data_IF_183031967697
#
_entry.id   IF_183031967697
#
_cell.length_a   1.000
_cell.length_b   1.000
_cell.length_c   1.000
_cell.angle_alpha   90.00
_cell.angle_beta   90.00
_cell.angle_gamma   90.00
#
_symmetry.space_group_name_H-M   'P 1'
#
loop_
_entity.id
_entity.type
_entity.pdbx_description
1 polymer ?
#
# COMPACT_ATOMS: atom_id res chain seq x y z
N UNK A 1 -65.98 1.41 10.62
CA UNK A 1 -64.52 0.71 11.68
C UNK A 1 -64.12 0.82 10.50
N UNK A 2 -62.77 1.75 10.74
CA UNK A 2 -61.83 1.82 10.05
C UNK A 2 -60.42 0.42 9.83
N UNK A 3 -60.24 0.41 8.90
CA UNK A 3 -59.49 -0.99 8.89
C UNK A 3 -58.21 -0.11 9.31
N UNK A 4 -57.09 -1.02 10.05
CA UNK A 4 -56.28 -0.73 10.56
C UNK A 4 -54.84 -0.33 10.15
N UNK A 5 -54.54 1.10 9.54
CA UNK A 5 -53.26 1.50 8.91
C UNK A 5 -51.41 0.74 9.45
N UNK A 6 -51.57 0.12 10.19
CA UNK A 6 -50.38 -0.82 10.70
C UNK A 6 -49.67 -1.63 9.86
N UNK A 7 -50.28 -2.25 8.76
CA UNK A 7 -50.02 -2.77 7.51
C UNK A 7 -49.42 -2.35 6.49
N UNK A 8 -49.27 -0.52 5.82
CA UNK A 8 -48.95 -0.14 5.19
C UNK A 8 -47.19 0.22 5.66
N UNK A 9 -47.22 0.84 7.25
CA UNK A 9 -46.03 1.39 7.55
C UNK A 9 -44.96 0.00 7.54
N UNK A 10 -45.09 -0.79 8.09
CA UNK A 10 -44.06 -2.42 7.74
C UNK A 10 -44.01 -2.53 6.44
N UNK A 11 -44.46 -2.86 5.45
CA UNK A 11 -43.97 -2.63 4.23
C UNK A 11 -42.98 -1.44 3.60
N UNK A 12 -43.62 -0.34 3.65
CA UNK A 12 -42.74 0.86 3.70
C UNK A 12 -41.30 0.80 3.76
N UNK A 13 -41.15 0.36 5.26
CA UNK A 13 -40.32 0.56 6.36
C UNK A 13 -39.29 -0.77 5.58
N UNK A 14 -39.88 -1.93 5.09
CA UNK A 14 -38.94 -3.64 4.24
C UNK A 14 -38.48 -2.79 3.09
N UNK A 15 -39.14 -2.27 2.19
CA UNK A 15 -38.36 -1.65 1.20
C UNK A 15 -37.33 -0.51 1.28
N UNK A 16 -37.40 0.27 2.22
CA UNK A 16 -36.92 1.25 2.30
C UNK A 16 -35.67 0.75 3.13
N UNK A 17 -35.35 -0.33 3.99
CA UNK A 17 -34.52 -1.45 4.39
C UNK A 17 -33.90 -2.35 3.36
N UNK A 18 -34.38 -2.25 2.63
CA UNK A 18 -34.05 -3.33 1.27
C UNK A 18 -33.04 -2.33 0.28
N UNK A 19 -33.62 -1.26 0.11
CA UNK A 19 -32.49 0.02 -0.39
C UNK A 19 -31.36 0.37 0.07
N UNK A 20 -31.95 0.68 0.94
CA UNK A 20 -30.54 0.79 2.48
C UNK A 20 -29.37 -0.13 2.22
N UNK A 21 -29.98 -1.24 2.23
CA UNK A 21 -29.01 -2.48 2.70
C UNK A 21 -28.31 -2.72 0.72
N UNK A 22 -29.09 -2.43 -0.22
CA UNK A 22 -28.85 -2.66 -1.32
C UNK A 22 -28.18 -1.31 -1.84
N UNK A 23 -27.68 -0.20 -1.32
CA UNK A 23 -26.92 0.83 -1.28
C UNK A 23 -25.32 0.24 -0.59
N UNK A 24 -25.69 0.28 0.18
CA UNK A 24 -24.18 -0.45 1.07
C UNK A 24 -23.54 -1.77 0.06
N UNK A 25 -24.44 -2.43 -0.42
CA UNK A 25 -23.64 -3.55 -1.41
C UNK A 25 -23.25 -3.25 -1.79
N UNK A 26 -23.75 -2.07 -3.15
CA UNK A 26 -23.71 -1.49 -4.43
C UNK A 26 -22.01 -1.03 -3.38
N UNK A 27 -22.02 0.10 -2.99
CA UNK A 27 -20.98 0.35 -2.08
C UNK A 27 -19.69 -0.45 -2.06
N UNK A 28 -19.86 -1.69 -0.99
CA UNK A 28 -18.75 -2.86 -1.13
C UNK A 28 -18.45 -2.89 -2.06
N UNK A 29 -19.45 -3.91 -3.59
CA UNK A 29 -18.93 -3.82 -4.82
C UNK A 29 -18.02 -2.70 -5.45
N UNK A 30 -18.32 -2.01 -5.09
CA UNK A 30 -17.33 -0.33 -5.78
C UNK A 30 -15.96 -0.69 -5.01
N UNK A 31 -15.93 -0.62 -3.96
CA UNK A 31 -14.61 -0.99 -3.06
C UNK A 31 -13.77 -2.25 -3.56
N UNK A 32 -14.86 -2.96 -3.75
CA UNK A 32 -14.17 -4.41 -3.48
C UNK A 32 -13.66 -4.93 -5.35
N UNK A 33 -14.23 -3.90 -6.41
CA UNK A 33 -14.39 -3.86 -7.51
C UNK A 33 -12.64 -3.06 -7.89
N UNK A 34 -12.71 -1.91 -7.02
CA UNK A 34 -11.74 -1.26 -7.13
C UNK A 34 -10.19 -1.70 -6.80
N UNK A 35 -10.13 -2.41 -5.43
CA UNK A 35 -9.09 -2.88 -4.69
C UNK A 35 -8.54 -4.71 -5.83
N UNK A 36 -9.43 -5.16 -6.29
CA UNK A 36 -9.42 -6.18 -7.61
C UNK A 36 -8.42 -5.59 -8.62
N UNK A 37 -8.91 -4.12 -9.21
CA UNK A 37 -8.17 -3.52 -10.36
C UNK A 37 -6.44 -3.04 -9.45
N UNK A 38 -6.68 -2.92 -8.50
CA UNK A 38 -5.23 -2.61 -8.17
C UNK A 38 -4.82 -4.00 -7.98
N UNK A 39 -5.03 -5.05 -7.10
CA UNK A 39 -4.80 -5.84 -7.22
C UNK A 39 -3.62 -6.41 -8.62
N UNK A 40 -4.66 -6.18 -9.90
CA UNK A 40 -4.23 -6.92 -10.88
C UNK A 40 -3.12 -6.06 -11.56
N UNK A 41 -2.43 -5.04 -10.75
CA UNK A 41 -1.11 -4.21 -11.80
C UNK A 41 0.04 -4.80 -10.29
N UNK A 42 -0.18 -5.83 -9.85
CA UNK A 42 0.59 -6.76 -9.27
C UNK A 42 1.74 -7.69 -10.41
N UNK A 43 2.70 -7.26 -9.78
CA UNK A 43 3.37 -8.21 -10.78
C UNK A 43 3.11 -9.95 -11.18
N UNK A 44 4.07 -11.10 -11.71
CA UNK A 44 4.00 -12.30 -10.83
C UNK A 44 4.48 -12.47 -9.69
N UNK A 45 4.95 -11.82 -8.74
CA UNK A 45 5.55 -12.27 -7.19
C UNK A 45 4.77 -11.33 -6.09
N UNK A 46 3.10 -10.60 -6.85
CA UNK A 46 2.73 -10.09 -6.00
C UNK A 46 2.77 -8.43 -5.86
N UNK A 47 3.84 -7.67 -6.05
CA UNK A 47 4.39 -6.24 -6.12
C UNK A 47 3.77 -5.79 -6.96
N UNK A 48 3.58 -4.64 -6.32
CA UNK A 48 2.98 -3.21 -7.20
C UNK A 48 3.96 -2.50 -7.33
N UNK A 49 4.86 -2.35 -8.12
CA UNK A 49 6.21 -1.65 -8.52
C UNK A 49 5.53 -0.14 -8.94
N UNK A 50 6.71 0.72 -8.95
CA UNK A 50 6.71 2.40 -9.22
C UNK A 50 7.55 2.04 -10.66
N UNK A 51 7.64 3.23 -11.60
CA UNK A 51 8.52 3.46 -12.64
C UNK A 51 10.06 3.61 -11.91
N UNK A 52 10.87 3.21 -12.55
CA UNK A 52 12.78 3.31 -12.24
C UNK A 52 12.72 4.06 -12.30
N UNK A 53 13.49 5.23 -11.38
CA UNK A 53 13.49 6.71 -11.10
C UNK A 53 15.04 6.56 -10.92
N UNK A 54 15.21 7.71 -11.36
CA UNK A 54 17.12 7.99 -11.69
C UNK A 54 17.01 8.83 -10.33
N UNK A 55 18.56 7.79 -9.37
CA UNK A 55 19.16 8.76 -8.18
C UNK A 55 20.43 8.97 -8.73
N UNK A 56 21.41 10.21 -8.61
CA UNK A 56 22.73 10.79 -8.84
C UNK A 56 23.20 11.42 -7.62
N UNK A 57 23.96 11.74 -7.32
CA UNK A 57 24.93 12.08 -6.85
C UNK A 57 26.51 12.09 -6.86
N UNK A 58 27.02 13.67 -6.75
CA UNK A 58 28.70 13.32 -6.80
C UNK A 58 29.36 13.15 -5.67
N UNK A 59 28.77 12.79 -4.59
CA UNK A 59 29.10 12.22 -2.98
C UNK A 59 29.43 10.79 -3.29
N UNK A 60 29.70 10.25 -1.82
CA UNK A 60 29.69 8.91 -1.28
C UNK A 60 28.42 8.05 -1.40
N UNK A 61 27.13 8.89 -1.22
CA UNK A 61 26.03 7.73 -0.58
C UNK A 61 24.83 8.78 -0.82
N UNK A 62 23.86 8.22 -1.36
CA UNK A 62 22.41 8.67 -1.08
C UNK A 62 21.64 7.45 -0.16
N UNK A 63 21.41 8.60 0.60
CA UNK A 63 20.17 7.88 2.05
C UNK A 63 19.04 8.27 1.82
N UNK A 64 17.82 7.65 2.22
CA UNK A 64 16.85 8.83 2.87
C UNK A 64 16.58 9.06 4.04
N UNK A 65 15.90 10.30 3.81
CA UNK A 65 15.75 10.73 5.34
C UNK A 65 14.94 9.99 6.31
N UNK A 66 14.98 10.23 7.54
CA UNK A 66 14.04 8.86 8.21
C UNK A 66 12.90 8.41 8.07
N UNK A 67 12.59 7.55 7.62
CA UNK A 67 11.51 6.80 7.16
C UNK A 67 10.99 6.12 8.76
N UNK A 68 9.76 7.36 9.27
CA UNK A 68 9.07 6.95 10.59
C UNK A 68 8.29 6.15 10.13
N UNK A 69 8.24 4.91 9.99
CA UNK A 69 7.23 3.50 10.26
C UNK A 69 6.22 3.43 11.43
N UNK A 70 6.63 4.52 12.67
CA UNK A 70 6.08 4.01 13.75
C UNK A 70 4.91 5.01 13.44
N UNK A 71 3.77 4.64 12.34
CA UNK A 71 2.50 5.09 12.10
C UNK A 71 1.56 4.91 12.99
N UNK A 72 0.81 6.66 13.26
CA UNK A 72 -0.66 6.25 13.99
C UNK A 72 -1.51 5.79 13.48
N UNK A 73 -1.48 4.37 13.70
CA UNK A 73 -3.10 3.66 13.12
C UNK A 73 -3.64 2.89 13.95
N UNK A 74 -5.05 2.74 13.91
CA UNK A 74 -6.09 1.81 14.92
C UNK A 74 -4.92 0.42 14.93
N UNK A 75 -4.58 -0.28 16.16
CA UNK A 75 -4.03 -1.02 16.35
C UNK A 75 -4.23 -2.39 15.90
N UNK A 76 -5.18 -2.65 14.81
CA UNK A 76 -5.37 -3.87 14.30
C UNK A 76 -4.33 -3.78 12.66
N UNK A 77 -4.51 -2.34 12.59
CA UNK A 77 -3.75 -2.28 11.18
C UNK A 77 -2.31 -2.42 11.53
N UNK A 78 -1.83 -2.30 12.24
CA UNK A 78 0.02 -2.24 12.82
C UNK A 78 0.00 -3.61 13.54
N UNK A 79 -0.33 -3.92 13.60
CA UNK A 79 -0.18 -6.14 13.97
C UNK A 79 0.98 -6.48 13.08
N UNK A 80 2.08 -7.13 13.49
CA UNK A 80 3.14 -7.27 12.81
C UNK A 80 3.08 -8.41 11.45
N UNK A 81 2.06 -8.93 11.59
CA UNK A 81 1.84 -9.75 10.12
C UNK A 81 1.13 -9.49 8.91
N UNK A 82 1.13 -7.83 9.34
CA UNK A 82 0.29 -6.85 7.89
C UNK A 82 0.84 -5.73 7.57
N UNK A 83 2.38 -5.45 7.95
CA UNK A 83 3.10 -4.85 7.24
C UNK A 83 3.36 -5.84 5.78
N UNK A 84 3.39 -5.39 4.87
CA UNK A 84 3.46 -5.96 4.06
C UNK A 84 5.24 -6.03 3.60
N UNK A 85 5.77 -6.91 2.40
CA UNK A 85 6.97 -6.77 2.32
C UNK A 85 7.44 -5.63 1.27
N UNK A 86 8.52 -5.09 1.09
CA UNK A 86 9.04 -4.30 0.55
C UNK A 86 10.03 -4.59 -0.34
N UNK A 87 9.92 -4.17 -1.32
CA UNK A 87 11.15 -4.52 -2.58
C UNK A 87 12.05 -3.94 -3.20
N UNK A 88 13.38 -3.16 -3.12
CA UNK A 88 13.74 -2.65 -3.57
C UNK A 88 14.57 -3.03 -4.48
N UNK A 89 14.75 -2.44 -5.70
CA UNK A 89 15.50 -2.70 -7.20
C UNK A 89 16.49 -1.77 -7.01
N UNK A 90 17.96 -1.85 -7.27
CA UNK A 90 18.69 -0.66 -7.78
C UNK A 90 19.64 -1.18 -8.98
N UNK A 91 19.43 -0.43 -9.67
CA UNK A 91 20.39 -0.61 -11.00
C UNK A 91 21.57 0.19 -10.94
N UNK A 92 22.72 -0.11 -11.19
CA UNK A 92 23.72 0.88 -11.68
C UNK A 92 23.78 1.58 -13.11
N UNK A 93 24.29 2.82 -12.81
CA UNK A 93 23.82 3.37 -14.45
C UNK A 93 25.47 3.82 -14.57
N UNK A 94 26.09 3.36 -13.75
CA UNK A 94 28.20 3.63 -14.14
C UNK A 94 28.70 2.80 -13.86
N UNK A 95 28.32 1.55 -14.57
CA UNK A 95 28.92 0.37 -14.62
C UNK A 95 29.81 0.09 -13.15
N UNK A 96 29.82 0.26 -12.36
CA UNK A 96 30.02 0.32 -11.12
C UNK A 96 29.45 -0.73 -9.96
N UNK A 97 29.83 -1.84 -9.70
CA UNK A 97 28.87 -2.45 -8.25
C UNK A 97 28.17 -1.75 -7.76
N UNK A 98 26.85 -2.05 -7.58
CA UNK A 98 26.24 -1.17 -6.19
C UNK A 98 25.84 -1.49 -5.27
N UNK A 99 25.41 -1.04 -4.27
CA UNK A 99 25.59 -1.53 -2.89
C UNK A 99 24.06 -0.64 -2.16
N UNK A 100 22.98 -1.58 -1.70
CA UNK A 100 21.25 -1.13 -1.80
C UNK A 100 21.64 -1.84 0.04
N UNK A 101 20.87 -0.84 1.17
CA UNK A 101 21.04 -1.50 2.52
C UNK A 101 19.87 -0.38 3.11
N UNK A 102 19.13 -1.14 4.19
CA UNK A 102 17.96 -0.84 4.91
C UNK A 102 18.79 -1.22 6.15
N UNK A 103 18.92 0.32 7.20
CA UNK A 103 19.51 0.21 8.62
C UNK A 103 18.52 0.81 9.23
N UNK A 104 18.43 0.54 10.60
CA UNK A 104 17.76 1.77 11.64
C UNK A 104 18.94 3.34 11.29
N UNK A 105 18.02 4.07 11.12
CA UNK A 105 17.96 5.79 10.88
C UNK A 105 19.43 5.85 11.88
N UNK A 106 19.58 5.33 13.25
CA UNK A 106 20.47 5.89 13.93
C UNK A 106 21.92 5.12 13.48
N UNK A 107 21.65 4.08 12.97
CA UNK A 107 22.96 3.00 12.67
C UNK A 107 23.52 3.86 11.27
N UNK A 108 22.34 4.07 10.27
CA UNK A 108 23.26 4.60 8.57
C UNK A 108 23.52 6.00 8.96
N UNK A 109 22.70 6.78 10.35
CA UNK A 109 23.71 8.00 10.37
C UNK A 109 25.31 8.05 10.70
N UNK A 110 25.19 7.19 11.74
CA UNK A 110 26.73 6.70 12.43
C UNK A 110 27.62 6.02 11.34
N UNK A 111 27.29 5.28 10.97
CA UNK A 111 27.92 4.95 9.27
C UNK A 111 28.21 5.84 7.65
N UNK A 112 27.54 7.03 7.92
CA UNK A 112 27.66 7.89 7.07
C UNK A 112 28.37 9.28 7.95
N UNK A 113 28.62 9.05 8.82
CA UNK A 113 28.93 10.21 10.02
C UNK A 113 30.49 10.78 9.25
N UNK A 114 30.53 11.98 9.52
CA UNK A 114 31.98 12.41 8.50
C UNK A 114 32.10 12.00 6.85
N UNK A 115 31.32 11.41 6.59
CA UNK A 115 31.43 11.03 4.99
C UNK A 115 30.27 12.17 3.91
N UNK A 116 30.78 12.48 3.19
CA UNK A 116 30.52 13.24 2.27
C UNK A 116 28.86 12.40 1.51
N UNK A 117 27.41 12.76 1.44
CA UNK A 117 27.04 12.19 1.42
C UNK A 117 25.35 12.87 0.88
N UNK A 118 24.32 12.23 0.21
CA UNK A 118 23.35 13.15 -0.43
C UNK A 118 22.10 12.80 0.34
N UNK A 119 21.39 13.28 1.41
CA UNK A 119 19.77 12.83 1.79
C UNK A 119 18.65 13.35 1.32
N UNK A 120 18.10 12.06 0.72
CA UNK A 120 16.47 12.47 -0.57
C UNK A 120 15.73 12.75 0.75
N UNK A 121 15.56 14.16 0.87
CA UNK A 121 14.31 14.93 1.88
C UNK A 121 12.78 14.67 1.09
N UNK A 122 12.47 15.01 -0.08
CA UNK A 122 11.14 14.84 -0.72
C UNK A 122 11.22 14.74 -2.45
N UNK A 123 9.89 14.27 -2.62
CA UNK A 123 9.88 13.78 -4.12
C UNK A 123 8.80 14.93 -4.94
N UNK A 124 9.42 15.25 -5.66
CA UNK A 124 7.35 15.10 -6.52
C UNK A 124 7.74 14.08 -7.74
N UNK A 125 6.44 14.40 -7.82
CA UNK A 125 5.74 12.96 -8.62
C UNK A 125 5.53 13.54 -10.13
N UNK A 126 5.45 14.20 -10.78
CA UNK A 126 5.31 14.78 -12.47
C UNK A 126 5.86 16.24 -12.01
N UNK A 127 6.80 16.20 -13.29
CA UNK A 127 7.54 15.23 -13.39
C UNK A 127 8.81 14.47 -11.91
N UNK A 128 8.77 13.09 -12.42
CA UNK A 128 9.93 12.68 -11.03
C UNK A 128 11.12 13.43 -11.02
N UNK A 129 11.45 13.82 -9.75
CA UNK A 129 11.96 14.77 -9.37
C UNK A 129 12.77 14.71 -7.20
N UNK A 130 13.70 14.39 -7.28
CA UNK A 130 14.27 14.19 -6.10
C UNK A 130 14.44 15.47 -5.31
N UNK A 131 14.57 15.44 -4.25
CA UNK A 131 15.35 16.88 -3.55
C UNK A 131 16.16 15.91 -2.40
N UNK A 132 17.42 17.07 -2.45
CA UNK A 132 18.32 16.50 -1.99
C UNK A 132 18.96 17.61 -1.17
N UNK A 133 19.38 17.17 0.12
CA UNK A 133 20.01 17.58 1.35
C UNK A 133 21.58 17.24 1.40
N UNK A 134 22.29 18.26 0.65
CA UNK A 134 23.87 17.36 0.76
C UNK A 134 24.20 17.75 2.27
N UNK A 135 24.85 16.76 2.46
CA UNK A 135 25.81 16.44 4.14
C UNK A 135 26.83 16.71 4.21
N UNK A 136 27.61 17.33 4.62
CA UNK A 136 29.06 17.59 4.29
C UNK A 136 29.75 16.71 5.19
N UNK A 137 30.99 16.15 4.21
CA UNK A 137 31.82 15.10 4.88
C UNK A 137 33.62 15.13 4.27
N UNK A 138 34.05 14.73 4.54
CA UNK A 138 35.86 14.64 4.10
C UNK A 138 35.39 13.97 2.78
N UNK A 139 36.00 14.86 1.52
CA UNK A 139 36.11 13.87 0.29
C UNK A 139 37.33 13.29 0.36
N UNK A 140 38.08 12.96 1.36
CA UNK A 140 39.18 12.19 1.84
C UNK A 140 39.56 10.94 2.19
N UNK A 141 37.55 10.67 2.76
CA UNK A 141 36.80 9.72 3.62
C UNK A 141 36.05 8.87 2.92
N UNK A 142 36.39 8.14 2.36
CA UNK A 142 35.49 6.84 1.77
C UNK A 142 35.08 5.82 2.82
N UNK A 143 33.97 5.79 3.02
CA UNK A 143 33.10 4.97 4.07
C UNK A 143 33.73 3.67 3.89
N UNK A 144 34.17 2.63 4.95
CA UNK A 144 34.39 1.76 4.87
C UNK A 144 33.33 0.49 4.11
N UNK A 145 33.75 0.09 3.20
CA UNK A 145 32.94 -0.99 2.50
C UNK A 145 31.63 -1.69 2.73
N UNK A 146 30.30 -0.75 2.18
CA UNK A 146 29.05 -1.45 3.21
C UNK A 146 28.50 -2.70 3.34
N UNK A 147 29.32 -3.30 2.62
CA UNK A 147 28.87 -5.28 2.60
C UNK A 147 29.24 -5.58 3.79
N UNK A 148 30.23 -5.40 4.16
CA UNK A 148 31.15 -5.82 5.92
C UNK A 148 30.38 -5.13 6.76
N UNK A 149 29.88 -4.66 6.73
CA UNK A 149 28.72 -3.78 8.04
C UNK A 149 27.58 -4.78 8.69
N UNK A 150 27.81 -5.20 9.55
CA UNK A 150 26.26 -5.92 10.34
C UNK A 150 24.89 -5.09 11.13
N UNK A 151 25.20 -3.59 10.11
CA UNK A 151 24.16 -2.97 10.45
C UNK A 151 23.00 -2.92 9.71
N UNK A 152 22.85 -3.38 8.65
CA UNK A 152 21.76 -3.51 7.71
C UNK A 152 20.92 -4.77 8.48
N UNK A 153 19.38 -4.40 8.03
CA UNK A 153 18.49 -5.24 8.54
C UNK A 153 18.33 -6.08 7.03
N UNK A 154 18.48 -5.51 5.73
CA UNK A 154 18.61 -6.21 4.86
C UNK A 154 19.39 -5.65 3.78
N UNK A 155 19.66 -5.87 2.88
CA UNK A 155 21.08 -5.59 2.19
C UNK A 155 21.49 -6.64 0.85
N UNK A 156 22.02 -5.92 -0.36
CA UNK A 156 22.47 -6.46 -1.38
C UNK A 156 23.77 -6.00 -2.39
N UNK A 157 24.47 -6.46 -3.03
CA UNK A 157 25.21 -5.29 -3.28
C UNK A 157 25.94 -6.30 -4.72
N UNK A 158 26.37 -6.20 -5.51
CA UNK A 158 27.00 -6.18 -6.66
C UNK A 158 27.09 -5.69 -8.09
N UNK A 159 27.36 -6.45 -8.75
CA UNK A 159 27.33 -5.80 -10.49
C UNK A 159 25.84 -5.96 -10.74
N UNK A 160 24.90 -5.44 -11.99
CA UNK A 160 23.86 -4.73 -12.56
C UNK A 160 22.78 -4.79 -11.68
N UNK A 161 21.76 -5.21 -11.58
CA UNK A 161 20.63 -4.70 -10.74
C UNK A 161 20.59 -5.60 -9.20
N UNK A 162 20.37 -5.11 -8.21
CA UNK A 162 20.84 -5.48 -7.19
C UNK A 162 19.26 -5.26 -6.67
N UNK A 163 18.52 -6.99 -6.08
CA UNK A 163 17.23 -6.55 -5.29
C UNK A 163 16.92 -7.04 -3.89
N UNK A 164 17.00 -6.16 -2.90
CA UNK A 164 16.67 -6.58 -1.58
C UNK A 164 15.27 -6.48 -1.28
N UNK A 165 14.79 -7.79 -0.73
CA UNK A 165 13.13 -7.40 -0.16
C UNK A 165 13.58 -7.55 1.40
N UNK A 166 12.62 -6.34 1.82
CA UNK A 166 12.88 -6.05 3.75
C UNK A 166 11.50 -6.65 4.06
N UNK A 167 11.35 -7.17 5.55
CA UNK A 167 9.92 -7.29 6.28
C UNK A 167 9.65 -5.79 6.78
N UNK A 168 8.74 -5.10 6.51
CA UNK A 168 8.65 -3.64 6.96
C UNK A 168 8.51 -3.75 8.62
N UNK A 169 9.18 -3.29 9.72
CA UNK A 169 8.89 -3.56 10.84
C UNK A 169 8.86 -1.55 10.98
N UNK A 170 8.23 -1.77 12.19
CA UNK A 170 8.23 -0.76 13.30
C UNK A 170 9.46 -0.21 13.70
N UNK A 171 9.59 1.71 13.46
CA UNK A 171 10.62 2.84 14.15
C UNK A 171 11.14 3.41 12.73
N UNK A 172 12.14 3.75 12.90
CA UNK A 172 12.93 5.28 12.22
C UNK A 172 13.97 3.93 11.73
N UNK A 173 13.88 4.00 10.05
CA UNK A 173 14.74 3.34 9.26
C UNK A 173 14.94 4.30 7.96
N UNK A 174 15.99 3.85 7.30
CA UNK A 174 16.56 4.41 5.95
C UNK A 174 17.39 3.33 5.45
N UNK A 175 16.84 3.58 3.89
CA UNK A 175 17.50 3.29 3.10
C UNK A 175 18.88 3.85 2.55
N UNK A 176 19.81 2.87 2.21
CA UNK A 176 21.10 3.75 2.04
C UNK A 176 21.75 3.21 0.84
N UNK A 177 22.19 3.89 -0.33
CA UNK A 177 22.55 3.57 -2.00
C UNK A 177 23.58 4.04 -2.29
N UNK A 178 24.69 3.43 -2.75
CA UNK A 178 26.15 3.20 -3.16
C UNK A 178 26.54 2.63 -3.73
N UNK A 179 28.34 3.02 -4.20
CA UNK A 179 28.83 2.05 -4.90
C UNK A 179 29.36 1.63 -4.16
N UNK A 180 29.69 -0.20 -4.49
CA UNK A 180 29.75 -1.47 -3.32
C UNK A 180 31.19 -1.17 -2.93
N UNK A 181 31.97 -0.34 -3.18
CA UNK A 181 33.82 0.11 -2.93
C UNK A 181 33.22 1.55 -1.61
N UNK A 182 32.69 1.77 -1.49
CA UNK A 182 32.29 3.52 -1.24
C UNK A 182 32.76 4.52 -1.78
N UNK A 183 33.47 4.23 -3.35
CA UNK A 183 33.66 5.51 -3.88
C UNK A 183 32.51 6.44 -4.23
N UNK A 184 32.86 7.52 -4.72
CA UNK A 184 32.13 9.00 -4.81
C UNK A 184 31.48 8.65 -6.66
N UNK A 185 30.67 9.42 -6.92
CA UNK A 185 29.48 9.23 -7.90
C UNK A 185 28.82 8.17 -8.14
N UNK A 186 27.75 8.25 -7.02
CA UNK A 186 26.84 7.35 -7.10
C UNK A 186 25.68 7.38 -8.38
N UNK A 187 25.07 6.87 -9.35
CA UNK A 187 24.00 7.19 -10.27
C UNK A 187 23.14 5.74 -10.53
N UNK A 188 22.01 5.88 -10.00
CA UNK A 188 21.32 4.58 -10.16
C UNK A 188 20.06 4.94 -10.39
N UNK A 189 19.69 3.54 -11.11
CA UNK A 189 18.08 3.53 -11.34
C UNK A 189 17.52 2.74 -10.17
N UNK A 190 16.56 3.34 -9.37
CA UNK A 190 15.81 2.73 -8.44
C UNK A 190 14.11 2.31 -8.55
N UNK A 191 13.55 1.47 -8.58
CA UNK A 191 12.04 1.06 -8.48
C UNK A 191 12.07 0.27 -7.06
N UNK A 192 10.70 0.27 -6.58
CA UNK A 192 9.95 0.33 -5.45
C UNK A 192 9.19 -0.76 -5.68
N UNK A 193 8.85 -1.80 -5.02
CA UNK A 193 7.40 -2.43 -5.18
C UNK A 193 6.95 -2.65 -3.30
N UNK A 194 5.72 -2.50 -3.30
CA UNK A 194 5.44 -2.87 -1.87
C UNK A 194 4.00 -4.10 -2.15
N UNK A 195 4.26 -5.25 -1.43
CA UNK A 195 3.19 -6.35 -1.42
C UNK A 195 2.30 -6.36 0.22
N UNK A 196 1.09 -6.06 -0.34
CA UNK A 196 -0.08 -5.75 0.81
C UNK A 196 -0.77 -7.48 1.23
N UNK A 197 -0.38 -7.97 1.80
CA UNK A 197 -1.34 -9.51 1.43
C UNK A 197 -2.98 -8.91 1.51
N UNK A 198 -2.77 -7.94 3.09
CA UNK A 198 -4.56 -8.03 3.36
C UNK A 198 -5.22 -7.20 1.97
N UNK A 199 -4.50 -6.53 0.77
CA UNK A 199 -5.73 -6.00 -0.30
C UNK A 199 -6.66 -6.95 -0.85
N UNK A 200 -5.59 -8.10 -0.89
CA UNK A 200 -6.78 -9.27 -1.50
C UNK A 200 -7.93 -10.00 -0.81
N UNK A 201 -7.41 -10.10 0.79
CA UNK A 201 -8.52 -10.75 1.42
C UNK A 201 -9.74 -9.85 1.51
N UNK A 202 -9.14 -8.25 1.99
CA UNK A 202 -10.44 -6.84 1.97
C UNK A 202 -10.95 -7.20 0.18
N UNK A 203 -10.31 -7.28 -0.49
CA UNK A 203 -11.36 -7.16 -1.77
C UNK A 203 -11.98 -8.36 -1.96
N UNK A 204 -11.74 -9.26 -1.94
CA UNK A 204 -12.13 -10.37 -2.05
C UNK A 204 -13.23 -10.62 -0.98
N UNK A 205 -13.40 -10.46 0.38
CA UNK A 205 -14.12 -10.01 1.44
C UNK A 205 -15.43 -8.63 1.39
N UNK A 206 -15.12 -7.74 0.48
CA UNK A 206 -15.72 -6.96 -0.02
C UNK A 206 -16.92 -7.33 -1.28
N UNK A 207 -16.06 -8.23 -1.88
CA UNK A 207 -17.06 -8.72 -3.17
C UNK A 207 -17.98 -9.13 -2.73
N UNK A 208 -17.79 -10.63 -1.56
CA UNK A 208 -18.43 -11.80 -1.40
C UNK A 208 -18.97 -10.78 -0.84
N UNK A 209 -19.38 -10.27 0.88
CA UNK A 209 -19.89 -9.48 1.57
C UNK A 209 -20.90 -8.77 0.82
N UNK A 210 -20.31 -8.04 -0.29
CA UNK A 210 -21.65 -6.83 -0.89
C UNK A 210 -22.48 -7.67 -1.78
N UNK A 211 -22.20 -9.07 -2.35
CA UNK A 211 -23.07 -10.02 -3.07
C UNK A 211 -23.97 -10.87 -2.07
N UNK A 212 -23.59 -10.93 -0.88
CA UNK A 212 -24.54 -11.66 0.08
C UNK A 212 -25.59 -10.34 0.53
N UNK A 213 -24.86 -9.32 1.00
CA UNK A 213 -26.01 -8.05 1.20
C UNK A 213 -27.02 -7.84 -0.19
N UNK A 214 -26.50 -7.74 -1.34
CA UNK A 214 -27.27 -7.54 -2.43
C UNK A 214 -28.57 -8.75 -2.57
N UNK A 215 -27.77 -10.04 -2.60
CA UNK A 215 -28.84 -11.10 -2.32
C UNK A 215 -30.07 -10.80 -0.81
N UNK A 216 -29.47 -10.31 0.19
CA UNK A 216 -30.37 -9.92 1.11
C UNK A 216 -31.21 -8.71 0.77
N UNK A 217 -31.04 -7.71 0.29
CA UNK A 217 -31.73 -6.64 -0.33
C UNK A 217 -32.56 -6.89 -1.14
N UNK A 218 -32.25 -7.87 -2.25
CA UNK A 218 -33.28 -8.47 -3.30
C UNK A 218 -34.51 -9.44 -2.55
N UNK A 219 -34.17 -10.13 -1.38
CA UNK A 219 -34.81 -10.47 -1.01
C UNK A 219 -36.05 -10.11 -0.30
N UNK A 220 -35.67 -8.99 0.61
CA UNK A 220 -36.42 -7.78 1.13
C UNK A 220 -37.60 -7.43 0.62
N UNK A 221 -36.94 -6.53 -0.96
CA UNK A 221 -37.61 -5.93 -2.24
C UNK A 221 -38.73 -6.95 -2.46
N UNK A 222 -38.25 -8.40 -3.20
CA UNK A 222 -39.23 -9.00 -3.26
C UNK A 222 -40.51 -9.12 -2.60
N UNK A 223 -39.97 -9.34 -1.26
CA UNK A 223 -41.09 -9.88 -0.05
C UNK A 223 -42.08 -8.60 0.04
N UNK A 224 -41.53 -7.60 -0.15
CA UNK A 224 -42.11 -6.55 0.51
C UNK A 224 -43.13 -5.87 -0.65
N UNK A 225 -42.73 -6.16 -1.87
CA UNK A 225 -43.70 -5.98 -3.16
C UNK A 225 -44.51 -7.45 -3.86
N UNK A 226 -44.23 -8.79 -3.19
CA UNK A 226 -45.22 -9.82 -3.68
C UNK A 226 -46.49 -10.13 -2.48
N UNK A 227 -45.91 -8.81 -1.70
CA UNK A 227 -47.39 -9.14 -0.35
C UNK A 227 -48.21 -8.30 -0.99
N UNK A 228 -48.36 -7.93 -2.05
CA UNK A 228 -49.28 -6.92 -3.07
C UNK A 228 -50.40 -7.58 -4.05
N UNK A 229 -50.11 -8.53 -3.75
CA UNK A 229 -50.54 -9.67 -5.10
C UNK A 229 -51.78 -10.44 -4.43
N UNK A 230 -51.89 -10.61 -3.60
CA UNK A 230 -53.14 -11.33 -2.57
C UNK A 230 -53.66 -10.50 -1.83
N UNK A 231 -54.54 -9.53 -2.17
CA UNK A 231 -55.66 -9.12 -2.00
C UNK A 231 -56.66 -10.13 -2.29
N UNK A 232 -57.68 -10.41 -1.52
CA UNK A 232 -59.00 -11.14 -2.09
C UNK A 232 -59.74 -9.86 -2.84
N UNK A 233 -60.20 -10.48 -4.19
CA UNK A 233 -61.49 -10.00 -4.78
C UNK A 233 -62.96 -9.18 -4.06
N UNK A 234 -63.15 -8.15 -4.05
CA UNK A 234 -63.93 -7.96 -2.82
C UNK A 234 -65.75 -8.96 -3.38
N UNK A 235 -66.38 -9.82 -2.49
CA UNK A 235 -67.32 -10.43 -2.77
C UNK A 235 -68.30 -9.68 -2.93
N UNK A 236 -69.27 -10.10 -3.98
CA UNK A 236 -69.95 -9.65 -4.55
C UNK A 236 -71.05 -9.85 -3.86
N UNK A 237 -72.22 -8.69 -2.88
CA UNK A 237 -73.31 -8.86 -2.40
C UNK A 237 -74.22 -9.59 -3.48
N UNK A 238 -74.93 -10.45 -2.57
CA UNK A 238 -76.15 -10.73 -3.52
C UNK A 238 -77.25 -10.05 -3.88
N UNK A 239 -77.86 -9.51 -4.32
CA UNK A 239 -79.22 -8.75 -5.07
C UNK A 239 -80.19 -9.22 -3.71
#
# INVERSE_FOLDING_TARGET
MTPPRRHRAARTTTVVVGAIVGLLAFGMLAVGGVLLWADSKKDEQGYIHTDTQRFSTRTAAIATDNLDLDSSGPGWLTSHDRYGHMRLEVSSRNDKPVFVGIARTKDATAYLHGTAHATVTDFHSDPFRAVYRAEPGSARSAPAAPAFKRIWAASAHGKGTQTVTWDVKHGNWSVVVMNADGSRGVDTGVSAGADFPILSALAWGSVGGGLVLLGVASLLIVMGTTAQRRAPAPALAPA
#
